data_IF_306733714054
#
_entry.id   IF_306733714054
#
_cell.length_a   1.000
_cell.length_b   1.000
_cell.length_c   1.000
_cell.angle_alpha   90.00
_cell.angle_beta   90.00
_cell.angle_gamma   90.00
#
_symmetry.space_group_name_H-M   'P 1'
#
loop_
_entity.id
_entity.type
_entity.pdbx_description
1 polymer ?
#
# COMPACT_ATOMS: atom_id res chain seq x y z
N UNK A 1 19.68 -2.95 -10.67
CA UNK A 1 20.49 -3.50 -11.64
C UNK A 1 20.52 -3.28 -12.70
N UNK A 2 19.37 -3.76 -13.82
CA UNK A 2 19.18 -3.64 -14.98
C UNK A 2 20.01 -1.64 -15.33
N UNK A 3 20.04 -1.17 -14.70
CA UNK A 3 20.78 0.74 -14.79
C UNK A 3 21.81 0.31 -15.25
N UNK A 4 22.79 -0.40 -13.97
CA UNK A 4 24.02 -0.20 -14.49
C UNK A 4 24.47 -1.31 -15.45
N UNK A 5 23.88 -2.33 -16.00
CA UNK A 5 23.86 -3.00 -17.15
C UNK A 5 23.45 -1.75 -18.62
N UNK A 6 22.66 -1.44 -18.83
CA UNK A 6 22.41 -0.08 -19.73
C UNK A 6 23.67 0.65 -19.69
N UNK A 7 24.06 1.03 -18.23
CA UNK A 7 25.14 2.03 -18.81
C UNK A 7 26.73 1.45 -19.09
N UNK A 8 26.09 0.03 -19.14
CA UNK A 8 28.01 -0.81 -19.99
C UNK A 8 27.17 -0.36 -21.39
N UNK A 9 26.22 -1.01 -22.07
CA UNK A 9 25.39 -1.31 -23.09
C UNK A 9 25.28 0.28 -23.82
N UNK A 10 25.43 1.40 -23.02
CA UNK A 10 25.84 2.88 -23.58
C UNK A 10 27.21 2.71 -23.93
N UNK A 11 28.00 2.37 -23.96
CA UNK A 11 29.48 2.21 -24.55
C UNK A 11 29.61 1.50 -26.27
N UNK A 12 28.31 1.03 -26.45
CA UNK A 12 28.33 0.36 -27.46
C UNK A 12 27.55 0.91 -28.66
N UNK A 13 25.93 1.37 -27.81
CA UNK A 13 25.16 1.89 -29.07
C UNK A 13 24.17 3.03 -27.88
N UNK A 14 24.77 4.31 -28.11
CA UNK A 14 23.94 5.82 -27.51
C UNK A 14 22.35 5.57 -27.36
N UNK A 15 21.94 4.49 -27.90
CA UNK A 15 19.99 4.31 -28.06
C UNK A 15 19.89 3.54 -26.55
N UNK A 16 20.59 3.16 -25.81
CA UNK A 16 20.24 3.17 -23.91
C UNK A 16 20.54 3.63 -23.17
N UNK A 17 20.86 4.77 -23.60
CA UNK A 17 20.50 6.24 -22.62
C UNK A 17 18.73 6.29 -22.60
N UNK A 18 18.31 5.46 -23.36
CA UNK A 18 16.27 5.42 -22.38
C UNK A 18 16.54 5.15 -21.00
N UNK A 19 16.77 3.99 -20.91
CA UNK A 19 17.07 3.70 -19.65
C UNK A 19 17.20 4.45 -18.14
N UNK A 20 17.97 5.77 -18.53
CA UNK A 20 17.71 6.90 -17.89
C UNK A 20 16.61 7.51 -17.60
N UNK A 21 15.54 7.58 -18.26
CA UNK A 21 14.46 7.86 -18.68
C UNK A 21 13.71 7.21 -17.18
N UNK A 22 13.02 8.13 -15.88
CA UNK A 22 12.61 7.60 -14.69
C UNK A 22 10.98 7.06 -15.34
N UNK A 23 10.67 7.85 -16.63
CA UNK A 23 9.37 7.82 -16.83
C UNK A 23 9.27 6.56 -17.85
N UNK A 24 10.05 5.75 -18.28
CA UNK A 24 10.59 4.79 -19.48
C UNK A 24 10.59 3.04 -18.29
N UNK A 25 11.64 3.99 -16.95
CA UNK A 25 11.70 2.46 -16.36
C UNK A 25 10.77 2.34 -15.65
N UNK A 26 9.54 3.30 -14.96
CA UNK A 26 8.75 3.34 -14.34
C UNK A 26 7.57 1.94 -15.29
N UNK A 27 7.12 2.63 -16.68
CA UNK A 27 6.62 1.56 -17.53
C UNK A 27 6.88 0.33 -17.46
N UNK A 28 8.20 -0.01 -17.53
CA UNK A 28 8.98 -1.03 -17.31
C UNK A 28 8.56 -1.89 -15.85
N UNK A 29 8.68 -1.26 -15.12
CA UNK A 29 8.37 -1.82 -13.84
C UNK A 29 6.91 -2.44 -13.85
N UNK A 30 6.12 -1.44 -14.24
CA UNK A 30 4.88 -1.63 -14.34
C UNK A 30 4.51 -3.07 -15.17
N UNK A 31 4.90 -3.38 -16.24
CA UNK A 31 4.97 -4.18 -17.07
C UNK A 31 5.56 -5.64 -16.60
N UNK A 32 6.67 -5.20 -15.96
CA UNK A 32 7.60 -6.41 -15.50
C UNK A 32 6.75 -7.21 -14.06
N UNK A 33 5.99 -6.54 -13.55
CA UNK A 33 5.39 -6.82 -12.15
C UNK A 33 4.32 -7.53 -12.71
N UNK A 34 3.21 -6.87 -13.74
CA UNK A 34 2.44 -7.28 -14.25
C UNK A 34 2.81 -8.66 -14.73
N UNK A 35 3.75 -8.92 -15.56
CA UNK A 35 4.08 -10.16 -16.25
C UNK A 35 4.67 -11.46 -15.14
N UNK A 36 5.35 -10.65 -14.49
CA UNK A 36 5.50 -12.07 -13.25
C UNK A 36 4.25 -12.23 -12.60
N UNK A 37 3.51 -11.52 -12.11
CA UNK A 37 1.94 -11.42 -11.39
C UNK A 37 1.42 -12.69 -12.24
N UNK A 38 1.04 -12.37 -13.50
CA UNK A 38 0.37 -13.33 -14.55
C UNK A 38 1.27 -14.89 -15.14
N UNK A 39 2.52 -14.47 -14.47
CA UNK A 39 3.55 -16.36 -14.90
C UNK A 39 3.32 -17.23 -13.46
N UNK A 40 3.34 -16.67 -12.11
CA UNK A 40 3.73 -17.22 -11.33
C UNK A 40 2.23 -17.29 -10.33
N UNK A 41 1.27 -16.52 -10.64
CA UNK A 41 -0.10 -16.65 -10.15
C UNK A 41 -0.69 -18.11 -10.69
N UNK A 42 -0.85 -18.38 -11.37
CA UNK A 42 -2.03 -19.88 -11.68
C UNK A 42 -1.09 -21.16 -10.90
N UNK A 43 0.20 -20.30 -10.96
CA UNK A 43 0.94 -21.77 -9.85
C UNK A 43 1.13 -21.52 -8.86
N UNK A 44 1.06 -20.50 -8.41
CA UNK A 44 1.26 -20.10 -6.89
C UNK A 44 -0.21 -20.63 -6.26
N UNK A 45 -1.40 -20.52 -7.00
CA UNK A 45 -2.74 -20.54 -6.93
C UNK A 45 -2.82 -22.05 -6.45
N UNK A 46 -2.71 -22.88 -7.68
CA UNK A 46 -2.93 -24.50 -7.13
C UNK A 46 -1.86 -24.89 -6.29
N UNK A 47 -1.03 -24.23 -5.93
CA UNK A 47 -0.08 -24.88 -4.81
C UNK A 47 -0.76 -24.11 -3.70
N UNK A 48 -1.13 -23.18 -3.38
CA UNK A 48 -2.03 -23.07 -1.96
C UNK A 48 -3.23 -24.14 -1.75
N UNK A 49 -4.19 -23.69 -2.77
CA UNK A 49 -5.30 -24.94 -3.30
C UNK A 49 -5.07 -26.44 -2.57
N UNK A 50 -4.05 -26.80 -3.28
CA UNK A 50 -3.60 -28.37 -2.84
C UNK A 50 -3.05 -28.34 -1.52
N UNK A 51 -2.67 -27.21 -0.91
CA UNK A 51 -2.39 -27.24 0.77
C UNK A 51 -3.38 -27.15 1.10
N UNK A 52 -4.69 -26.95 0.85
CA UNK A 52 -5.63 -26.37 1.80
C UNK A 52 -5.83 -25.86 2.46
N UNK A 53 -4.85 -24.56 1.92
CA UNK A 53 -4.35 -23.21 2.78
C UNK A 53 -5.83 -22.47 2.76
N UNK A 54 -6.84 -22.23 3.09
CA UNK A 54 -7.89 -21.93 2.74
C UNK A 54 -8.62 -20.73 4.28
N UNK A 55 -9.13 -19.49 3.73
CA UNK A 55 -9.53 -18.86 5.26
C UNK A 55 -10.67 -19.90 6.05
N UNK A 56 -10.31 -19.58 7.25
CA UNK A 56 -11.36 -20.39 8.23
C UNK A 56 -12.46 -18.86 8.01
N UNK A 57 -13.53 -19.00 7.73
CA UNK A 57 -15.12 -18.46 7.83
C UNK A 57 -15.22 -18.15 9.10
N UNK A 58 -15.24 -16.94 9.69
CA UNK A 58 -15.72 -16.74 11.13
C UNK A 58 -17.23 -16.40 10.85
N UNK A 59 -17.87 -17.21 12.07
CA UNK A 59 -19.28 -17.84 12.10
C UNK A 59 -20.18 -16.58 12.38
N UNK A 60 -19.59 -15.26 12.86
CA UNK A 60 -20.21 -14.01 12.94
C UNK A 60 -20.32 -13.13 11.26
N UNK A 61 -19.65 -13.77 10.71
CA UNK A 61 -19.77 -13.31 9.00
C UNK A 61 -21.09 -12.82 8.22
N UNK A 62 -20.92 -12.12 7.39
CA UNK A 62 -22.55 -12.48 6.09
C UNK A 62 -22.58 -13.82 6.11
N UNK A 63 -23.94 -14.47 5.76
CA UNK A 63 -23.91 -15.79 5.43
C UNK A 63 -23.56 -16.05 3.77
N UNK A 64 -23.62 -14.53 2.65
CA UNK A 64 -23.30 -14.84 1.57
C UNK A 64 -21.58 -15.10 1.56
N UNK A 65 -20.78 -15.13 2.86
CA UNK A 65 -19.28 -15.56 2.67
C UNK A 65 -18.65 -16.86 3.13
N UNK A 66 -19.94 -17.97 3.18
CA UNK A 66 -19.70 -19.34 3.38
C UNK A 66 -19.61 -19.76 1.92
N UNK A 67 -19.87 -19.11 0.74
CA UNK A 67 -19.55 -19.71 -0.36
C UNK A 67 -17.96 -19.57 -0.95
N UNK A 68 -17.80 -18.67 -0.10
CA UNK A 68 -16.06 -18.63 -0.52
C UNK A 68 -15.47 -19.56 0.55
N UNK A 69 -15.88 -20.75 0.86
CA UNK A 69 -15.08 -21.40 1.57
C UNK A 69 -14.32 -22.41 0.67
N UNK A 70 -12.85 -22.41 1.39
CA UNK A 70 -11.75 -23.32 0.33
C UNK A 70 -11.44 -22.00 -0.73
N UNK A 71 -11.57 -20.77 -0.75
CA UNK A 71 -10.91 -19.96 -1.98
C UNK A 71 -9.40 -19.81 -1.16
N UNK A 72 -8.45 -20.00 -1.34
CA UNK A 72 -6.95 -19.83 -0.81
C UNK A 72 -6.61 -18.25 -0.64
N UNK A 73 -5.71 -18.32 0.74
CA UNK A 73 -5.69 -17.02 0.84
C UNK A 73 -4.10 -16.99 0.73
N UNK A 74 -3.41 -16.10 1.04
CA UNK A 74 -2.01 -15.51 0.89
C UNK A 74 -1.58 -15.31 -0.27
N UNK A 75 -2.28 -14.87 -0.78
CA UNK A 75 -2.21 -14.65 -2.52
C UNK A 75 -1.19 -12.62 -2.32
N UNK A 76 -1.26 -12.38 -1.33
CA UNK A 76 -0.14 -11.12 -1.03
C UNK A 76 1.27 -11.61 -1.38
N UNK A 77 1.65 -12.78 -0.92
CA UNK A 77 2.64 -13.38 -1.02
C UNK A 77 3.39 -12.75 -2.97
N UNK A 78 2.36 -12.91 -3.91
CA UNK A 78 2.56 -12.82 -5.51
C UNK A 78 2.84 -10.99 -5.50
N UNK A 79 1.95 -10.60 -4.67
CA UNK A 79 2.38 -8.96 -5.09
C UNK A 79 4.06 -8.48 -4.19
N UNK A 80 3.98 -9.19 -3.36
CA UNK A 80 5.39 -9.11 -2.95
C UNK A 80 6.65 -9.03 -3.83
N UNK A 81 6.62 -10.84 -4.42
CA UNK A 81 7.48 -11.19 -5.37
C UNK A 81 7.95 -10.12 -6.38
N UNK A 82 5.95 -9.90 -7.06
CA UNK A 82 6.43 -9.27 -8.48
C UNK A 82 6.50 -7.57 -8.33
N UNK A 83 6.56 -7.20 -6.91
CA UNK A 83 6.95 -5.78 -6.71
C UNK A 83 8.54 -5.88 -6.28
N UNK A 84 9.15 -7.27 -5.92
CA UNK A 84 10.48 -6.60 -4.98
C UNK A 84 11.37 -7.00 -6.55
N UNK A 85 10.76 -7.86 -7.27
CA UNK A 85 11.80 -8.41 -8.48
C UNK A 85 11.77 -7.08 -9.63
N UNK A 86 10.88 -6.78 -9.25
CA UNK A 86 10.45 -5.57 -10.75
C UNK A 86 11.20 -4.02 -10.05
N UNK A 87 11.48 -4.05 -8.77
CA UNK A 87 12.05 -2.64 -8.19
C UNK A 87 13.20 -2.86 -8.07
N UNK A 88 13.85 -4.24 -7.63
CA UNK A 88 15.12 -4.40 -7.76
C UNK A 88 15.53 -4.53 -8.99
N UNK A 89 15.01 -4.89 -10.48
CA UNK A 89 15.51 -4.70 -11.68
C UNK A 89 15.55 -3.13 -12.08
N UNK A 90 14.55 -2.56 -11.86
CA UNK A 90 14.92 -1.38 -13.06
C UNK A 90 15.17 -0.42 -11.85
N UNK A 91 14.41 -0.03 -10.31
CA UNK A 91 15.25 1.17 -9.45
C UNK A 91 16.91 1.01 -10.08
N UNK A 92 17.11 2.84 -9.19
CA UNK A 92 18.29 2.64 -8.80
C UNK A 92 18.58 2.34 -7.28
N UNK A 93 19.77 1.04 -7.08
CA UNK A 93 20.00 0.84 -5.91
C UNK A 93 21.15 1.50 -5.37
N UNK A 94 21.09 2.84 -5.29
CA UNK A 94 22.14 3.95 -4.45
C UNK A 94 21.13 4.54 -3.83
N UNK A 95 19.77 4.25 -4.30
CA UNK A 95 18.96 5.33 -3.45
C UNK A 95 18.20 4.90 -2.55
N UNK A 96 19.11 5.08 -1.16
CA UNK A 96 18.40 5.04 0.25
C UNK A 96 16.55 4.87 -0.04
N UNK A 97 16.29 5.49 -0.81
CA UNK A 97 14.38 5.22 -0.43
C UNK A 97 14.06 4.03 -1.22
N UNK A 98 14.60 3.94 -1.97
CA UNK A 98 14.24 2.69 -2.60
C UNK A 98 14.40 1.61 -1.45
N UNK A 99 15.35 0.83 -0.85
CA UNK A 99 15.83 0.52 0.31
C UNK A 99 14.82 0.53 1.27
N UNK A 100 14.37 1.89 1.74
CA UNK A 100 13.56 1.94 2.68
C UNK A 100 11.97 1.37 2.53
N UNK A 101 11.52 1.74 1.58
CA UNK A 101 10.36 1.22 0.88
C UNK A 101 9.99 0.15 0.67
N UNK A 102 11.48 -0.69 0.47
CA UNK A 102 11.62 -1.96 -0.20
C UNK A 102 11.27 -2.85 1.15
N UNK A 103 12.10 -2.48 2.19
CA UNK A 103 12.29 -3.15 3.73
C UNK A 103 11.35 -2.82 4.51
N UNK A 104 10.37 -1.82 4.31
CA UNK A 104 9.23 -1.61 5.32
C UNK A 104 8.42 -3.07 4.69
N UNK A 105 7.79 -2.40 3.22
CA UNK A 105 7.30 -3.53 2.91
C UNK A 105 7.23 -4.91 2.97
N UNK A 106 8.01 -5.13 2.75
CA UNK A 106 8.84 -6.53 3.14
C UNK A 106 9.03 -7.01 4.22
N UNK A 107 9.08 -5.91 5.51
CA UNK A 107 9.12 -6.51 6.98
C UNK A 107 7.63 -6.86 7.29
N UNK A 108 6.47 -5.79 6.99
CA UNK A 108 4.95 -5.71 7.04
C UNK A 108 4.54 -7.30 6.50
N UNK A 109 5.17 -7.11 5.36
CA UNK A 109 4.68 -8.93 4.86
C UNK A 109 5.12 -10.03 5.48
N UNK A 110 6.27 -10.13 5.93
CA UNK A 110 6.46 -10.84 6.90
C UNK A 110 6.21 -10.88 7.61
N UNK A 111 5.48 -9.82 8.99
CA UNK A 111 4.59 -9.86 10.02
C UNK A 111 2.80 -10.37 9.19
N UNK A 112 2.54 -10.28 8.41
CA UNK A 112 1.20 -10.71 7.92
C UNK A 112 1.70 -11.91 7.50
N UNK A 113 2.62 -12.66 6.37
CA UNK A 113 2.93 -14.18 6.56
C UNK A 113 3.35 -15.13 7.70
N UNK A 114 3.57 -14.61 9.13
CA UNK A 114 4.05 -15.44 10.15
C UNK A 114 2.30 -15.39 10.93
N UNK A 115 1.56 -14.32 10.67
CA UNK A 115 0.21 -14.78 10.99
C UNK A 115 -0.95 -15.24 10.39
N UNK A 116 -0.98 -15.15 9.04
CA UNK A 116 -1.49 -15.75 7.73
C UNK A 116 -0.85 -17.56 8.08
N UNK A 117 -0.08 -17.69 8.31
CA UNK A 117 0.82 -19.26 8.59
C UNK A 117 0.07 -19.97 9.64
N UNK A 118 0.23 -18.91 11.00
CA UNK A 118 -0.08 -19.76 12.11
C UNK A 118 -1.83 -20.18 12.19
N UNK A 119 -2.46 -19.14 11.37
CA UNK A 119 -3.72 -19.52 11.15
C UNK A 119 -4.27 -20.86 10.33
N UNK A 120 -3.71 -20.97 9.10
CA UNK A 120 -3.18 -22.04 8.04
C UNK A 120 -3.07 -23.19 9.12
N UNK A 121 -2.23 -23.29 8.92
CA UNK A 121 -0.60 -24.51 9.66
C UNK A 121 -1.89 -24.83 11.36
N UNK A 122 -1.81 -24.13 11.85
CA UNK A 122 -1.56 -24.28 13.53
C UNK A 122 -3.43 -24.76 13.75
N UNK A 123 -4.02 -24.65 12.37
CA UNK A 123 -5.71 -24.04 12.78
C UNK A 123 -5.79 -23.50 14.10
N UNK A 124 -5.59 -22.46 14.22
CA UNK A 124 -5.66 -21.23 15.14
C UNK A 124 -6.32 -20.44 14.57
N UNK A 125 -7.56 -19.89 14.51
CA UNK A 125 -7.74 -19.04 14.04
C UNK A 125 -7.58 -17.56 14.64
N UNK A 126 -6.74 -17.42 15.35
CA UNK A 126 -6.75 -16.03 16.19
C UNK A 126 -5.28 -16.01 15.35
N UNK A 127 -4.76 -16.73 14.80
CA UNK A 127 -2.80 -15.99 14.30
C UNK A 127 -1.93 -15.80 15.03
N UNK A 128 -1.29 -14.39 15.31
CA UNK A 128 -0.49 -13.57 16.18
C UNK A 128 -1.43 -13.23 16.64
N UNK A 129 -0.89 -13.43 18.25
CA UNK A 129 -2.05 -11.84 19.02
C UNK A 129 -1.85 -10.48 18.65
N UNK A 130 -2.74 -9.83 19.06
CA UNK A 130 -2.63 -8.44 18.69
C UNK A 130 -1.48 -7.35 19.50
N UNK A 131 -1.11 -7.95 20.20
CA UNK A 131 0.30 -7.19 21.10
C UNK A 131 1.50 -7.40 20.29
N UNK A 132 1.89 -9.01 19.75
CA UNK A 132 2.85 -9.40 19.11
C UNK A 132 2.49 -9.13 17.65
N UNK A 133 1.26 -8.83 17.02
CA UNK A 133 1.39 -8.24 15.59
C UNK A 133 1.56 -6.53 15.54
N UNK A 134 1.41 -5.74 16.58
CA UNK A 134 1.23 -4.40 17.00
C UNK A 134 3.04 -3.84 17.39
N UNK A 135 3.62 -4.89 17.93
CA UNK A 135 4.81 -4.79 18.56
C UNK A 135 5.69 -4.88 17.30
N UNK A 136 5.90 -5.96 16.59
CA UNK A 136 6.61 -6.19 15.53
C UNK A 136 6.47 -3.97 14.37
N UNK A 137 5.14 -4.37 14.58
CA UNK A 137 4.92 -3.26 13.60
C UNK A 137 5.68 -1.89 14.05
N UNK A 138 5.66 -2.07 15.22
CA UNK A 138 6.10 -1.00 15.92
C UNK A 138 7.67 -0.80 15.53
N UNK A 139 8.48 -1.84 15.90
CA UNK A 139 9.94 -2.34 15.94
C UNK A 139 10.06 -1.66 14.48
N UNK A 140 9.40 -2.27 13.25
CA UNK A 140 9.63 -1.58 12.08
C UNK A 140 9.35 -0.36 11.36
N UNK A 141 8.35 0.03 11.55
CA UNK A 141 7.90 1.75 12.41
C UNK A 141 8.77 2.51 12.61
N UNK A 142 8.76 2.55 14.33
CA UNK A 142 9.85 3.50 14.61
C UNK A 142 11.48 3.05 13.77
N UNK A 143 11.63 1.95 13.53
CA UNK A 143 13.40 1.97 12.70
C UNK A 143 13.24 2.67 11.39
N UNK A 144 11.97 2.06 10.64
CA UNK A 144 12.20 3.22 9.41
C UNK A 144 12.32 4.69 9.52
N UNK A 145 11.32 5.30 11.14
CA UNK A 145 11.01 6.89 11.25
C UNK A 145 12.71 7.41 11.85
N UNK A 146 13.20 6.32 12.44
CA UNK A 146 14.32 6.51 13.24
C UNK A 146 15.91 7.21 12.17
N UNK A 147 15.95 5.82 11.00
CA UNK A 147 16.72 5.97 10.04
C UNK A 147 16.46 7.31 9.50
N UNK A 148 15.08 7.35 8.59
CA UNK A 148 14.58 9.10 8.12
C UNK A 148 15.28 10.24 8.60
N UNK A 149 14.81 10.22 9.98
CA UNK A 149 15.20 11.22 10.99
C UNK A 149 16.75 11.20 10.72
N UNK A 150 17.35 10.62 11.34
CA UNK A 150 18.99 10.73 11.28
C UNK A 150 19.86 10.64 9.64
N UNK A 151 19.17 10.05 8.80
CA UNK A 151 19.65 10.23 7.59
C UNK A 151 19.02 11.62 6.16
N UNK A 152 18.31 12.46 7.18
CA UNK A 152 17.73 13.21 6.16
C UNK A 152 18.85 14.80 5.73
N UNK A 153 19.21 14.98 4.60
CA UNK A 153 19.91 15.66 3.83
C UNK A 153 19.72 16.88 3.92
N UNK A 154 18.05 17.21 4.01
CA UNK A 154 17.90 18.57 3.50
C UNK A 154 16.70 19.00 4.48
N UNK A 155 16.16 19.77 4.96
CA UNK A 155 15.40 20.45 5.96
C UNK A 155 13.84 19.97 5.74
N UNK A 156 13.76 20.13 4.22
CA UNK A 156 11.81 19.47 3.80
C UNK A 156 12.16 18.03 3.99
N UNK A 157 13.11 17.26 4.30
CA UNK A 157 12.56 15.85 4.48
C UNK A 157 12.50 15.45 6.06
N UNK A 158 12.73 16.77 7.01
CA UNK A 158 11.69 16.45 8.15
C UNK A 158 10.45 17.70 8.36
N UNK A 159 10.32 18.46 7.71
CA UNK A 159 9.27 19.41 8.23
C UNK A 159 7.86 18.06 7.55
N UNK A 160 6.90 18.76 7.99
CA UNK A 160 5.59 18.52 7.84
C UNK A 160 4.89 20.03 6.94
N UNK A 161 4.13 19.50 6.05
CA UNK A 161 3.39 19.72 4.87
C UNK A 161 1.94 19.98 4.65
N UNK A 162 1.37 21.22 4.94
CA UNK A 162 -0.38 20.95 5.07
C UNK A 162 -0.46 21.87 3.61
N UNK A 163 -1.11 20.75 2.44
CA UNK A 163 -1.77 21.39 1.18
C UNK A 163 -2.90 21.92 1.27
N UNK A 164 -2.79 22.88 0.48
CA UNK A 164 -3.95 24.15 0.34
C UNK A 164 -2.88 25.21 0.97
N UNK A 165 -2.03 25.20 2.08
CA UNK A 165 -1.15 26.42 2.62
C UNK A 165 0.39 26.30 2.06
N UNK A 166 0.55 27.45 0.86
CA UNK A 166 1.60 27.48 0.48
C UNK A 166 3.19 27.78 1.30
N UNK A 167 2.75 28.30 2.59
CA UNK A 167 3.83 29.10 3.29
C UNK A 167 3.72 28.33 4.23
N UNK A 168 3.20 27.46 4.88
CA UNK A 168 3.35 26.85 5.85
C UNK A 168 3.69 25.24 5.68
N UNK A 169 5.35 25.40 6.54
CA UNK A 169 5.56 24.41 6.85
C UNK A 169 5.66 24.30 8.56
N UNK A 170 5.98 22.92 9.17
CA UNK A 170 6.06 22.86 10.59
C UNK A 170 7.22 21.95 10.75
N UNK A 171 8.38 23.01 11.31
CA UNK A 171 9.09 22.14 11.24
C UNK A 171 9.34 21.06 13.02
N UNK A 172 9.30 19.99 12.79
CA UNK A 172 8.81 18.33 13.62
C UNK A 172 9.29 18.51 14.74
N UNK A 173 10.91 19.01 14.24
CA UNK A 173 11.98 18.06 15.20
C UNK A 173 11.97 16.87 15.33
N UNK A 174 12.05 16.07 16.67
CA UNK A 174 11.94 14.61 17.00
C UNK A 174 10.41 13.96 16.87
N UNK A 175 9.82 15.14 16.84
CA UNK A 175 8.15 14.61 17.19
C UNK A 175 7.75 14.14 15.58
N UNK A 176 8.50 14.21 14.76
CA UNK A 176 8.52 13.71 13.40
C UNK A 176 8.33 11.99 13.00
N UNK A 177 9.50 11.41 14.08
CA UNK A 177 9.79 10.10 14.47
C UNK A 177 8.24 9.44 14.90
N UNK A 178 7.43 10.32 15.84
CA UNK A 178 6.15 10.06 15.94
C UNK A 178 5.49 9.71 14.90
N UNK A 179 5.33 10.95 14.21
CA UNK A 179 4.30 10.90 13.06
C UNK A 179 4.45 9.96 12.07
N UNK A 180 5.83 9.41 11.64
CA UNK A 180 6.19 8.74 10.41
C UNK A 180 5.16 7.32 11.15
N UNK A 181 5.94 7.27 12.22
CA UNK A 181 5.53 6.12 12.79
C UNK A 181 4.09 5.56 13.19
N UNK A 182 2.97 6.74 13.00
CA UNK A 182 1.58 6.55 13.09
C UNK A 182 1.12 6.66 11.39
N UNK A 183 1.70 6.93 10.83
CA UNK A 183 1.26 7.30 9.38
C UNK A 183 1.64 5.61 8.72
N UNK A 184 3.00 5.14 9.49
CA UNK A 184 2.95 3.41 8.79
C UNK A 184 2.26 2.76 9.53
N UNK A 185 2.38 2.54 10.42
CA UNK A 185 1.47 1.78 11.13
C UNK A 185 -0.27 2.05 11.13
N UNK A 186 -0.64 3.10 11.13
CA UNK A 186 -2.00 3.45 10.35
C UNK A 186 -2.46 2.70 9.58
N UNK A 187 -1.59 3.52 8.44
CA UNK A 187 -2.08 2.38 7.08
C UNK A 187 -2.11 1.66 7.18
N UNK A 188 -1.06 0.65 7.62
CA UNK A 188 -0.77 -0.49 7.15
C UNK A 188 -2.21 -0.99 8.18
N UNK A 189 -3.02 -0.66 8.95
CA UNK A 189 -3.84 -1.52 9.73
C UNK A 189 -5.05 -1.12 8.61
N UNK A 190 -5.32 0.15 8.14
CA UNK A 190 -6.40 0.85 7.46
C UNK A 190 -6.74 -0.29 6.66
N UNK A 191 -5.35 -0.45 5.70
CA UNK A 191 -5.67 -1.55 4.69
C UNK A 191 -6.06 -2.82 4.47
N UNK A 192 -5.33 -3.14 5.86
CA UNK A 192 -5.80 -4.94 6.39
C UNK A 192 -7.18 -4.66 7.12
N UNK A 193 -7.94 -3.56 7.63
CA UNK A 193 -9.02 -3.71 8.00
C UNK A 193 -10.26 -3.64 6.06
N UNK A 194 -9.79 -2.78 5.25
CA UNK A 194 -10.54 -2.79 4.07
C UNK A 194 -10.52 -4.01 3.18
N UNK A 195 -9.71 -5.04 3.47
CA UNK A 195 -9.46 -6.05 2.63
C UNK A 195 -10.46 -7.17 3.56
N UNK A 196 -12.01 -6.68 3.49
CA UNK A 196 -12.96 -7.58 3.57
C UNK A 196 -13.64 -8.12 2.57
N UNK A 197 -13.44 -7.79 0.96
CA UNK A 197 -14.31 -8.14 0.05
C UNK A 197 -13.34 -8.35 -1.14
N UNK A 198 -13.46 -9.16 -2.11
CA UNK A 198 -12.82 -9.65 -3.43
C UNK A 198 -12.50 -8.40 -3.74
N UNK A 199 -10.99 -7.71 -4.20
CA UNK A 199 -10.65 -6.93 -4.81
C UNK A 199 -11.15 -5.47 -4.22
N UNK A 200 -11.39 -5.14 -3.31
CA UNK A 200 -11.82 -4.05 -2.51
C UNK A 200 -10.56 -3.52 -2.00
N UNK A 201 -9.58 -3.87 -1.55
CA UNK A 201 -8.69 -3.26 -0.64
C UNK A 201 -7.40 -2.77 -2.05
N UNK A 202 -7.09 -3.77 -2.98
CA UNK A 202 -6.30 -3.84 -3.88
C UNK A 202 -6.43 -2.56 -4.57
N UNK A 203 -7.01 -2.58 -5.47
CA UNK A 203 -7.60 -1.19 -6.84
C UNK A 203 -7.78 -0.24 -6.22
N UNK A 204 -8.41 0.32 -4.61
CA UNK A 204 -7.40 1.89 -4.06
C UNK A 204 -6.39 1.72 -3.67
N UNK A 205 -5.47 0.81 -3.62
CA UNK A 205 -3.83 0.71 -3.39
C UNK A 205 -3.24 1.12 -4.81
N UNK A 206 -3.66 0.49 -5.79
CA UNK A 206 -3.15 0.58 -7.43
C UNK A 206 -3.29 2.47 -7.54
N UNK A 207 -4.78 3.07 -6.94
CA UNK A 207 -4.87 4.33 -7.82
C UNK A 207 -3.97 5.17 -7.00
N UNK A 208 -4.28 4.87 -5.53
CA UNK A 208 -3.31 5.65 -4.40
C UNK A 208 -1.89 5.81 -4.57
N UNK A 209 -1.36 4.59 -5.30
CA UNK A 209 0.04 4.62 -5.20
C UNK A 209 0.43 5.34 -6.69
N UNK A 210 -0.03 4.79 -7.69
CA UNK A 210 -0.52 5.88 -9.02
C UNK A 210 -0.63 7.31 -8.66
N UNK A 211 -1.19 7.77 -7.39
CA UNK A 211 -1.94 9.69 -7.33
C UNK A 211 -0.34 9.56 -6.73
N UNK A 212 0.06 8.98 -5.37
CA UNK A 212 1.63 9.27 -5.00
C UNK A 212 2.40 8.93 -5.28
N UNK A 213 2.65 8.48 -6.87
CA UNK A 213 3.98 8.20 -7.50
C UNK A 213 4.18 9.89 -8.37
N UNK A 214 2.82 10.57 -8.76
CA UNK A 214 3.38 11.51 -9.31
C UNK A 214 3.62 12.37 -8.66
N UNK A 215 3.36 12.35 -7.37
CA UNK A 215 3.81 13.24 -6.19
C UNK A 215 5.37 12.92 -6.47
N UNK A 216 5.48 11.70 -6.02
CA UNK A 216 7.35 11.20 -6.09
C UNK A 216 8.18 11.85 -7.32
N UNK A 217 7.38 12.03 -8.32
CA UNK A 217 8.51 11.92 -10.01
C UNK A 217 8.12 14.18 -9.60
N UNK A 218 7.29 14.67 -9.77
CA UNK A 218 7.21 15.80 -9.76
C UNK A 218 8.43 16.65 -8.58
N UNK A 219 7.63 15.94 -7.10
CA UNK A 219 8.67 16.31 -5.85
C UNK A 219 10.69 16.14 -6.17
N UNK A 220 10.71 15.11 -6.87
CA UNK A 220 11.62 14.82 -7.83
C UNK A 220 12.65 15.28 -8.47
N UNK A 221 12.03 16.52 -9.05
CA UNK A 221 12.62 17.33 -10.03
C UNK A 221 12.04 18.46 -9.74
N UNK A 222 13.00 19.29 -9.38
CA UNK A 222 13.51 21.20 -8.55
C UNK A 222 12.57 21.93 -9.47
N UNK A 223 12.51 22.07 -11.17
CA UNK A 223 11.87 22.59 -12.18
C UNK A 223 10.11 22.60 -11.36
N UNK A 224 9.81 21.15 -11.74
CA UNK A 224 8.47 20.80 -11.62
C UNK A 224 8.08 21.21 -10.08
N UNK A 225 8.81 20.71 -8.69
CA UNK A 225 8.72 21.44 -7.71
C UNK A 225 8.76 23.07 -7.19
N UNK A 226 9.41 23.37 -7.56
CA UNK A 226 8.92 25.13 -8.15
C UNK A 226 8.14 25.68 -8.78
N UNK A 227 7.99 25.11 -9.47
CA UNK A 227 6.66 25.71 -10.34
C UNK A 227 5.06 25.20 -9.86
N UNK A 228 5.22 24.05 -9.32
CA UNK A 228 3.81 23.88 -8.29
C UNK A 228 4.29 24.13 -6.79
N UNK A 229 4.93 24.59 -6.20
CA UNK A 229 5.69 25.51 -4.93
C UNK A 229 5.07 24.70 -4.12
N UNK A 230 6.16 22.79 -4.18
CA UNK A 230 5.73 21.62 -3.18
C UNK A 230 7.58 21.61 -3.00
N UNK A 231 7.61 20.81 -1.91
CA UNK A 231 9.24 20.49 -1.75
C UNK A 231 9.59 19.88 -2.78
N UNK A 232 11.05 20.56 -2.96
CA UNK A 232 12.12 19.36 -3.93
C UNK A 232 12.81 18.54 -2.92
N UNK A 233 12.66 17.33 -3.05
CA UNK A 233 13.02 16.37 -2.42
C UNK A 233 13.97 15.62 -3.31
N UNK A 234 15.45 15.69 -3.23
CA UNK A 234 16.29 14.90 -3.63
C UNK A 234 16.29 13.76 -4.01
N UNK A 235 16.07 12.44 -5.19
CA UNK A 235 16.01 11.19 -5.37
C UNK A 235 14.69 10.60 -4.76
N UNK A 236 13.57 11.58 -4.95
CA UNK A 236 11.96 10.78 -4.27
C UNK A 236 11.55 10.87 -5.77
N UNK A 237 12.29 11.18 -7.01
CA UNK A 237 11.52 10.96 -8.24
C UNK A 237 12.08 9.15 -8.37
N UNK A 238 12.26 8.86 -7.85
CA UNK A 238 13.15 7.47 -8.38
C UNK A 238 12.08 6.08 -7.47
N UNK A 239 11.55 6.52 -6.63
CA UNK A 239 10.04 6.22 -5.99
C UNK A 239 8.75 5.55 -6.95
N UNK A 240 9.03 6.96 -8.63
CA UNK A 240 7.85 6.21 -9.40
C UNK A 240 8.11 4.63 -10.03
N UNK A 241 9.35 3.98 -9.66
CA UNK A 241 9.44 2.72 -10.25
C UNK A 241 8.96 1.74 -9.14
N UNK A 242 8.71 2.18 -7.60
CA UNK A 242 8.31 0.88 -6.90
C UNK A 242 6.66 1.41 -7.22
N UNK A 243 6.29 2.59 -7.14
CA UNK A 243 4.79 2.90 -7.45
C UNK A 243 4.48 2.23 -8.82
N UNK A 244 4.86 2.35 -9.98
CA UNK A 244 4.73 1.35 -11.33
C UNK A 244 5.01 -0.14 -10.49
N UNK A 245 6.06 -0.54 -10.40
CA UNK A 245 5.98 -1.93 -9.55
C UNK A 245 4.70 -2.35 -8.79
N UNK A 246 4.21 -1.97 -8.17
CA UNK A 246 2.97 -1.71 -7.27
C UNK A 246 2.24 -1.78 -8.01
N UNK A 247 1.65 -0.93 -8.97
CA UNK A 247 0.44 -0.80 -9.92
C UNK A 247 0.52 -2.28 -10.55
N UNK A 248 1.69 -2.58 -11.48
CA UNK A 248 1.63 -3.90 -11.84
C UNK A 248 1.31 -4.88 -11.47
N UNK A 249 2.30 -5.10 -10.04
CA UNK A 249 1.48 -6.06 -8.99
C UNK A 249 0.42 -6.24 -8.80
N UNK A 250 -0.69 -4.90 -8.16
CA UNK A 250 -1.87 -5.04 -8.00
C UNK A 250 -2.56 -5.36 -9.09
N UNK A 251 -2.69 -5.02 -10.12
CA UNK A 251 -3.41 -5.30 -11.30
C UNK A 251 -3.67 -6.89 -11.69
N UNK A 252 -2.19 -7.41 -11.91
CA UNK A 252 -1.68 -8.73 -12.05
C UNK A 252 -2.59 -9.53 -10.84
N UNK A 253 -2.23 -9.10 -9.46
CA UNK A 253 -3.15 -9.72 -8.56
C UNK A 253 -4.47 -9.54 -8.52
N UNK A 254 -5.43 -8.43 -8.90
CA UNK A 254 -6.94 -8.46 -9.10
C UNK A 254 -7.12 -9.20 -10.15
N UNK A 255 -6.37 -9.42 -11.20
CA UNK A 255 -6.49 -10.36 -12.14
C UNK A 255 -7.61 -12.11 -11.67
N UNK A 256 -6.75 -11.92 -10.41
CA UNK A 256 -7.15 -13.55 -9.68
C UNK A 256 -8.59 -12.93 -8.64
N UNK A 257 -8.04 -11.84 -8.05
CA UNK A 257 -8.77 -11.63 -6.90
C UNK A 257 -10.17 -10.62 -7.01
N UNK A 258 -10.44 -10.68 -8.42
CA UNK A 258 -11.90 -9.93 -8.92
C UNK A 258 -12.74 -11.07 -8.07
N UNK A 259 -14.46 -10.00 -7.80
CA UNK A 259 -15.41 -11.32 -7.35
C UNK A 259 -15.39 -11.96 -8.80
N UNK A 260 -16.27 -13.52 -8.75
CA UNK A 260 -15.50 -14.28 -7.36
C UNK A 260 -14.00 -14.57 -7.51
N UNK A 261 -13.56 -14.31 -6.16
CA UNK A 261 -12.43 -14.26 -6.39
C UNK A 261 -11.79 -15.91 -6.22
N UNK A 262 -10.41 -16.23 -7.10
CA UNK A 262 -9.76 -17.32 -7.01
C UNK A 262 -9.05 -17.61 -5.69
N UNK A 263 -8.44 -16.12 -5.06
CA UNK A 263 -7.15 -16.09 -4.35
C UNK A 263 -7.88 -14.89 -3.47
N UNK A 264 -7.57 -15.01 -1.72
CA UNK A 264 -7.81 -13.84 -0.89
C UNK A 264 -6.47 -13.36 -1.08
N UNK A 265 -5.98 -11.75 -0.71
CA UNK A 265 -4.84 -11.38 -0.34
C UNK A 265 -4.11 -11.80 0.88
N UNK A 266 -5.07 -11.61 2.06
CA UNK A 266 -4.42 -12.37 3.76
C UNK A 266 -3.64 -10.87 3.76
N UNK A 267 -3.52 -11.08 4.96
CA UNK A 267 -2.51 -10.50 6.11
C UNK A 267 -1.49 -10.26 5.37
N UNK A 268 -0.32 -11.08 4.71
CA UNK A 268 0.62 -10.98 4.11
C UNK A 268 0.70 -9.34 3.02
N UNK A 269 -0.56 -9.33 2.05
CA UNK A 269 -0.45 -8.55 1.40
C UNK A 269 -1.04 -7.37 1.88
N UNK A 270 -2.32 -7.21 2.83
CA UNK A 270 -2.77 -5.70 3.22
C UNK A 270 -2.01 -5.10 4.22
N UNK A 271 -1.12 -5.68 5.14
CA UNK A 271 -0.11 -5.06 5.84
C UNK A 271 0.90 -4.62 4.94
N UNK A 272 1.31 -5.07 3.99
CA UNK A 272 2.16 -5.10 3.40
C UNK A 272 1.91 -3.44 2.79
N UNK A 273 0.99 -3.60 2.04
CA UNK A 273 0.54 -2.60 1.34
C UNK A 273 0.26 -1.12 1.45
N UNK A 274 -0.61 -1.63 2.77
CA UNK A 274 -0.97 -0.50 3.56
C UNK A 274 0.49 0.71 3.94
N UNK A 275 1.48 -0.55 4.52
CA UNK A 275 2.87 0.11 5.07
C UNK A 275 3.61 0.52 3.73
N UNK A 276 3.43 0.41 2.40
CA UNK A 276 3.96 0.72 1.20
C UNK A 276 3.44 1.97 1.07
N UNK A 277 2.06 2.11 1.10
CA UNK A 277 1.96 3.69 0.90
C UNK A 277 1.88 4.74 1.99
N UNK A 278 1.82 4.07 3.42
CA UNK A 278 2.49 5.25 4.34
C UNK A 278 3.35 5.48 4.37
N UNK A 279 4.98 4.73 4.08
CA UNK A 279 6.20 4.93 3.81
C UNK A 279 6.50 5.92 2.56
N UNK A 280 5.44 5.50 1.65
CA UNK A 280 5.79 6.15 0.19
C UNK A 280 5.68 7.84 0.60
N UNK A 281 4.01 7.93 1.24
CA UNK A 281 3.22 9.46 1.35
C UNK A 281 4.53 10.09 2.27
N UNK A 282 5.15 9.57 3.09
CA UNK A 282 6.46 9.97 4.53
C UNK A 282 7.52 10.57 3.60
N UNK A 283 7.84 9.35 2.61
CA UNK A 283 9.13 10.02 2.06
C UNK A 283 9.00 10.75 0.68
N UNK A 284 7.76 10.95 0.40
CA UNK A 284 7.25 12.45 -0.25
C UNK A 284 6.78 13.30 0.28
N UNK A 285 6.94 13.42 1.61
CA UNK A 285 6.23 14.97 2.73
C UNK A 285 4.35 15.28 1.89
N UNK A 286 3.91 14.38 1.93
CA UNK A 286 2.42 13.80 1.47
C UNK A 286 1.68 13.06 2.42
N UNK A 287 1.50 13.19 3.93
CA UNK A 287 1.42 12.40 4.51
C UNK A 287 -0.68 12.47 5.30
N UNK A 288 -0.82 14.16 5.06
CA UNK A 288 -2.22 14.76 4.38
C UNK A 288 -2.83 14.00 2.74
N UNK A 289 -1.91 14.27 2.12
CA UNK A 289 -2.72 14.15 0.71
C UNK A 289 -2.81 12.51 0.56
N UNK A 290 -2.42 11.54 1.45
CA UNK A 290 -2.68 10.17 1.56
C UNK A 290 -3.81 9.77 2.72
N UNK A 291 -3.92 10.94 3.41
CA UNK A 291 -5.41 10.73 3.64
C UNK A 291 -6.77 10.73 3.44
N UNK A 292 -6.51 11.93 2.39
CA UNK A 292 -7.14 12.76 1.61
C UNK A 292 -7.43 11.47 0.40
N UNK A 293 -6.61 10.89 -0.30
CA UNK A 293 -6.20 9.64 -1.33
C UNK A 293 -6.87 8.71 -1.35
N UNK A 294 -6.59 8.13 0.62
CA UNK A 294 -6.86 6.96 0.60
C UNK A 294 -7.86 7.20 1.87
N UNK A 295 -8.92 8.25 1.48
CA UNK A 295 -9.95 8.67 2.40
C UNK A 295 -10.58 6.89 2.24
N UNK A 296 -11.32 6.02 1.51
CA UNK A 296 -11.58 5.19 1.34
C UNK A 296 -11.30 4.06 3.06
N UNK A 297 -9.60 4.14 3.05
CA UNK A 297 -9.33 3.21 4.09
C UNK A 297 -9.46 3.85 5.16
N UNK A 298 -9.16 5.44 5.45
CA UNK A 298 -9.86 6.17 6.30
C UNK A 298 -11.02 5.99 6.91
N UNK A 299 -11.97 5.72 6.02
CA UNK A 299 -13.62 5.81 6.40
C UNK A 299 -13.48 4.06 6.86
N UNK A 300 -13.29 3.23 6.27
CA UNK A 300 -13.16 2.46 7.03
C UNK A 300 -12.95 2.02 8.45
N UNK A 301 -11.73 2.67 8.86
CA UNK A 301 -10.78 2.49 10.22
C UNK A 301 -11.59 3.37 11.29
N UNK A 302 -12.23 4.50 10.81
CA UNK A 302 -12.94 5.11 11.46
C UNK A 302 -14.47 4.82 11.77
N UNK A 303 -14.89 3.42 10.79
CA UNK A 303 -16.09 3.17 11.14
C UNK A 303 -16.14 2.38 12.26
N UNK A 304 -15.07 2.02 12.17
CA UNK A 304 -14.55 0.66 13.25
C UNK A 304 -14.45 1.26 14.55
N UNK A 305 -13.33 2.60 14.90
CA UNK A 305 -13.46 3.04 15.91
C UNK A 305 -14.29 3.51 16.59
N UNK A 306 -15.73 4.23 15.81
CA UNK A 306 -17.14 4.62 15.79
C UNK A 306 -17.43 3.24 16.53
N UNK A 307 -17.61 2.48 16.18
CA UNK A 307 -18.27 1.43 16.28
C UNK A 307 -18.11 0.59 17.90
N UNK A 308 -16.90 0.72 17.77
CA UNK A 308 -15.84 0.24 18.89
C UNK A 308 -16.21 1.33 20.55
N UNK A 309 -16.40 2.31 20.02
CA UNK A 309 -16.35 3.74 20.83
C UNK A 309 -17.75 3.61 21.35
N UNK A 310 -18.68 3.77 20.39
CA UNK A 310 -20.26 3.47 21.12
C UNK A 310 -20.55 1.92 21.75
N UNK A 311 -20.00 1.08 21.44
CA UNK A 311 -20.19 -0.39 21.81
C UNK A 311 -19.79 0.10 23.40
N UNK A 312 -18.39 0.12 23.36
CA UNK A 312 -17.88 -0.01 24.77
C UNK A 312 -18.73 1.48 25.98
N UNK A 313 -19.43 2.46 25.01
CA UNK A 313 -19.80 3.64 25.86
C UNK A 313 -21.57 3.54 26.50
N UNK A 314 -21.99 3.04 25.35
CA UNK A 314 -23.21 3.01 25.24
C UNK A 314 -24.08 2.09 25.80
N UNK A 315 -23.56 0.75 25.49
CA UNK A 315 -23.95 -0.48 24.46
C UNK A 315 -24.59 -0.60 23.26
N UNK A 316 -24.71 0.24 22.45
CA UNK A 316 -25.19 0.17 21.17
C UNK A 316 -24.19 0.56 20.37
N UNK A 317 -25.06 -0.42 19.01
CA UNK A 317 -23.98 -0.26 17.56
C UNK A 317 -24.62 0.78 16.58
N UNK A 318 -23.91 1.62 16.25
CA UNK A 318 -24.08 2.21 14.82
C UNK A 318 -24.42 1.99 13.83
N UNK A 319 -23.71 0.89 13.37
CA UNK A 319 -23.68 0.26 12.11
C UNK A 319 -23.94 -0.83 12.40
N UNK A 320 -24.92 -1.42 11.61
CA UNK A 320 -25.00 -2.77 11.40
C UNK A 320 -23.96 -3.67 11.81
N UNK A 321 -22.77 -3.47 11.16
CA UNK A 321 -21.41 -4.20 11.47
C UNK A 321 -20.40 -2.75 11.07
N UNK A 322 -19.17 -3.06 11.68
CA UNK A 322 -17.40 -2.28 10.69
C UNK A 322 -16.88 -3.46 10.48
N UNK A 323 -15.63 -3.48 9.56
CA UNK A 323 -15.94 -1.91 8.58
C UNK A 323 -17.43 -1.94 8.02
N UNK A 324 -17.18 -0.10 7.27
CA UNK A 324 -18.59 -0.21 6.90
C UNK A 324 -18.88 -1.44 5.68
N UNK A 325 -17.80 -1.46 5.07
CA UNK A 325 -18.74 -2.12 3.30
C UNK A 325 -19.26 -3.12 4.04
N UNK A 326 -19.21 -3.77 5.15
CA UNK A 326 -20.12 -4.94 6.20
C UNK A 326 -21.37 -4.40 6.32
N UNK A 327 -21.77 -3.24 6.69
CA UNK A 327 -22.99 -2.72 7.05
C UNK A 327 -23.84 -2.12 5.94
N UNK A 328 -23.15 -2.02 4.75
CA UNK A 328 -23.93 -2.26 2.97
C UNK A 328 -24.00 -3.48 2.64
N UNK A 329 -23.35 -4.14 3.19
CA UNK A 329 -23.54 -5.96 2.54
C UNK A 329 -24.60 -6.32 3.02
N UNK A 330 -25.11 -5.85 4.32
CA UNK A 330 -26.18 -6.11 5.34
C UNK A 330 -26.83 -5.15 5.22
N UNK A 331 -27.26 -4.16 4.39
CA UNK A 331 -28.29 -3.70 3.79
C UNK A 331 -29.07 -4.10 2.66
N UNK A 332 -28.04 -5.28 1.98
CA UNK A 332 -28.97 -5.94 1.15
C UNK A 332 -28.27 -5.46 -0.52
N UNK A 333 -27.00 -4.41 0.03
CA UNK A 333 -26.28 -4.08 -1.24
C UNK A 333 -25.27 -5.43 -1.90
N UNK A 334 -25.46 -6.12 -3.68
CA UNK A 334 -24.11 -7.14 -3.38
C UNK A 334 -23.42 -6.72 -3.52
N UNK A 335 -22.29 -7.98 -3.42
CA UNK A 335 -20.72 -7.30 -2.96
C UNK A 335 -20.39 -6.74 -4.02
N UNK A 336 -20.26 -6.94 -5.74
CA UNK A 336 -19.66 -6.12 -6.81
C UNK A 336 -20.42 -4.66 -6.84
N UNK A 337 -21.20 -4.56 -6.10
CA UNK A 337 -22.02 -2.93 -6.15
C UNK A 337 -20.93 -2.10 -4.97
N UNK A 338 -20.68 -2.94 -3.77
CA UNK A 338 -19.98 -1.86 -3.10
C UNK A 338 -18.87 -2.20 -3.60
N UNK A 339 -17.95 -2.71 -3.72
CA UNK A 339 -16.36 -2.89 -4.41
C UNK A 339 -16.37 -1.59 -5.51
N UNK A 340 -17.08 -1.71 -6.51
CA UNK A 340 -17.34 -0.74 -7.94
C UNK A 340 -17.74 0.71 -7.32
N UNK A 341 -18.62 1.13 -6.38
CA UNK A 341 -18.95 2.04 -5.46
C UNK A 341 -17.38 2.90 -4.98
N UNK A 342 -16.92 1.66 -4.35
CA UNK A 342 -15.82 2.47 -2.94
C UNK A 342 -14.30 2.91 -4.05
N UNK A 343 -14.23 1.93 -5.36
CA UNK A 343 -13.47 2.13 -6.53
C UNK A 343 -13.49 3.21 -6.97
N UNK A 344 -15.03 3.85 -7.25
CA UNK A 344 -15.37 5.48 -7.89
C UNK A 344 -14.81 6.25 -6.55
N UNK A 345 -15.47 6.30 -6.04
CA UNK A 345 -15.12 6.71 -4.56
C UNK A 345 -13.28 7.36 -4.08
N UNK A 346 -13.02 6.28 -4.55
CA UNK A 346 -11.48 6.14 -4.48
C UNK A 346 -10.50 6.76 -5.56
N UNK A 347 -11.23 7.19 -6.70
CA UNK A 347 -10.60 7.71 -8.22
C UNK A 347 -11.30 9.63 -7.84
N UNK A 348 -12.46 9.41 -7.57
CA UNK A 348 -12.32 10.48 -6.81
C UNK A 348 -11.77 11.38 -5.47
N UNK A 349 -11.30 10.77 -4.82
CA UNK A 349 -10.45 11.50 -3.97
C UNK A 349 -8.99 11.11 -4.29
N UNK A 350 -8.60 10.58 -4.90
CA UNK A 350 -7.67 10.68 -5.82
C UNK A 350 -7.32 11.47 -6.70
N UNK A 351 -8.46 12.23 -7.50
CA UNK A 351 -8.32 13.39 -8.20
C UNK A 351 -8.72 14.42 -7.54
N UNK A 352 -9.42 14.71 -6.02
CA UNK A 352 -9.31 15.90 -5.18
C UNK A 352 -7.72 15.91 -4.98
N UNK A 353 -7.16 14.81 -4.66
CA UNK A 353 -5.41 15.01 -4.01
C UNK A 353 -4.95 15.07 -4.97
N UNK A 354 -4.62 14.74 -6.20
CA UNK A 354 -3.63 15.36 -7.14
C UNK A 354 -4.30 16.85 -7.51
N UNK A 355 -4.97 17.77 -7.07
CA UNK A 355 -5.86 19.29 -7.50
C UNK A 355 -5.25 19.73 -6.79
N UNK A 356 -4.60 18.99 -5.32
CA UNK A 356 -4.13 19.73 -4.22
C UNK A 356 -2.40 20.66 -4.78
N UNK A 357 -1.89 19.51 -6.22
CA UNK A 357 -0.61 20.09 -6.51
C UNK A 357 -0.74 21.42 -6.99
N UNK A 358 -1.77 22.13 -7.45
CA UNK A 358 -1.55 23.58 -7.67
C UNK A 358 -2.72 24.56 -6.86
N UNK A 359 -3.83 23.82 -6.08
CA UNK A 359 -4.18 24.78 -5.03
C UNK A 359 -3.32 25.22 -4.02
N UNK A 360 -1.71 24.94 -3.92
CA UNK A 360 -0.68 25.68 -3.10
C UNK A 360 -1.06 26.92 -3.23
#
# INVERSE_FOLDING_TARGET
MLLYFADFLMTFDSGFRVFHYLTFRAILGVLTSLLIAFMVGPTMIRKLSRKKIGQSIRELGPQSHYEKAGTPTMGGTLILIAVSVSTLLWADLSNRYIWVILLVTMGYGVIGFVDDYRKVIKNNSDGLSAKEKYLWQSVIGFGAALFLYNTASVPAETQFYVPFFKDFSLNLGWTYVILVYFVIVGTSNAVNLTDGLDGLAIMPTVMVSGGLGIFAYLSGHIEFANYLAIPFLPNSGELIIFCGALIGAGLGFLWFNAYPAMVFMGDVGALALGAALGVLAVLIRQEIVLIIMGGVFVMETLSVMIQVASFKLTGKRVFRMAPIHHHFELKGWPEPRVIVRFWIITVILVLVGLATLKLR
#
